data_IF_547409085029
#
_entry.id   IF_547409085029
#
_cell.length_a   1.000
_cell.length_b   1.000
_cell.length_c   1.000
_cell.angle_alpha   90.00
_cell.angle_beta   90.00
_cell.angle_gamma   90.00
#
_symmetry.space_group_name_H-M   'P 1'
#
loop_
_entity.id
_entity.type
_entity.pdbx_description
1 polymer ?
#
# COMPACT_ATOMS: atom_id res chain seq x y z
N UNK A 1 -48.56 72.46 37.83
CA UNK A 1 -47.93 74.15 38.62
C UNK A 1 -46.42 73.47 38.35
N UNK A 2 -45.64 74.83 37.17
CA UNK A 2 -46.57 76.20 36.66
C UNK A 2 -45.19 76.37 35.34
N UNK A 3 -46.23 77.28 34.97
CA UNK A 3 -45.39 77.63 33.62
C UNK A 3 -44.34 78.79 34.03
N UNK A 4 -43.35 78.53 33.23
CA UNK A 4 -42.98 80.48 32.81
C UNK A 4 -41.17 80.17 32.00
N UNK A 5 -42.21 80.64 30.64
CA UNK A 5 -40.46 80.62 29.70
C UNK A 5 -40.36 81.92 29.52
N UNK A 6 -38.89 82.43 28.92
CA UNK A 6 -38.38 84.07 28.45
C UNK A 6 -37.30 83.61 27.45
N UNK A 7 -37.25 82.87 26.38
CA UNK A 7 -37.19 84.76 25.21
C UNK A 7 -35.34 85.32 26.01
N UNK A 8 -34.10 85.30 24.89
CA UNK A 8 -34.22 85.38 23.48
C UNK A 8 -32.94 86.13 23.24
N UNK A 9 -32.52 85.98 22.09
CA UNK A 9 -31.49 86.37 21.54
C UNK A 9 -30.46 85.42 21.62
N UNK A 10 -28.71 85.30 20.67
CA UNK A 10 -28.82 85.84 19.61
C UNK A 10 -27.59 85.10 18.55
N UNK A 11 -27.78 85.46 17.07
CA UNK A 11 -26.64 85.42 16.40
C UNK A 11 -26.05 84.10 15.98
N UNK A 12 -26.68 84.00 14.55
CA UNK A 12 -26.63 82.75 12.99
C UNK A 12 -24.88 83.61 13.03
N UNK A 13 -23.89 82.31 12.77
CA UNK A 13 -22.78 82.44 11.49
C UNK A 13 -22.58 81.01 11.11
N UNK A 14 -22.61 81.12 9.86
CA UNK A 14 -21.65 79.96 9.10
C UNK A 14 -20.66 79.37 9.94
N UNK A 15 -20.39 77.73 9.39
CA UNK A 15 -19.24 77.19 9.55
C UNK A 15 -19.46 75.92 8.69
N UNK A 16 -19.50 75.80 7.58
CA UNK A 16 -19.15 75.01 6.79
C UNK A 16 -17.42 74.15 7.15
N UNK A 17 -17.59 72.81 8.07
CA UNK A 17 -16.58 72.61 8.18
C UNK A 17 -16.37 71.39 6.94
N UNK A 18 -15.53 71.45 5.91
CA UNK A 18 -15.19 70.89 5.19
C UNK A 18 -13.94 69.29 5.68
N UNK A 19 -14.56 68.75 5.73
CA UNK A 19 -13.96 67.22 6.21
C UNK A 19 -13.08 67.30 4.73
N UNK A 20 -12.03 67.41 4.44
CA UNK A 20 -11.33 66.78 3.37
C UNK A 20 -10.69 65.81 4.26
N UNK A 21 -11.68 64.71 3.66
CA UNK A 21 -11.14 63.08 3.65
C UNK A 21 -9.74 62.80 3.36
N UNK A 22 -8.76 63.00 3.37
CA UNK A 22 -7.49 62.24 2.83
C UNK A 22 -7.64 60.80 2.31
N UNK A 23 -8.43 60.70 1.70
CA UNK A 23 -7.84 59.08 0.66
C UNK A 23 -6.65 58.98 0.71
N UNK A 24 -5.95 58.58 2.12
CA UNK A 24 -4.47 57.57 1.65
C UNK A 24 -4.86 56.60 0.77
N UNK A 25 -4.99 56.67 -0.13
CA UNK A 25 -4.85 55.47 -1.58
C UNK A 25 -3.74 54.23 -0.64
N UNK A 26 -4.51 53.51 -0.31
CA UNK A 26 -3.80 52.05 0.20
C UNK A 26 -2.57 51.50 -1.03
N UNK A 27 -1.41 51.85 -0.70
CA UNK A 27 -0.55 51.56 -1.84
C UNK A 27 0.04 50.06 -1.89
N UNK A 28 -1.01 49.13 -2.92
CA UNK A 28 -0.47 48.23 -2.64
C UNK A 28 1.21 47.45 -2.52
N UNK A 29 1.16 46.79 -1.88
CA UNK A 29 2.67 46.29 -1.54
C UNK A 29 3.12 46.32 -2.57
N UNK A 30 4.37 47.21 -3.11
CA UNK A 30 5.23 46.87 -4.12
C UNK A 30 6.37 45.61 -3.75
N UNK A 31 6.84 45.76 -2.57
CA UNK A 31 7.81 44.44 -2.18
C UNK A 31 7.43 43.15 -1.80
N UNK A 32 8.28 42.32 -2.65
CA UNK A 32 7.70 40.82 -2.51
C UNK A 32 8.75 39.93 -2.20
N UNK A 33 8.33 39.06 -1.58
CA UNK A 33 9.53 37.69 -1.28
C UNK A 33 8.72 36.75 -0.72
N UNK A 34 9.60 35.51 -0.55
CA UNK A 34 8.80 33.85 0.04
C UNK A 34 9.71 33.31 0.71
N UNK A 35 8.90 32.57 1.57
CA UNK A 35 9.60 31.66 2.51
C UNK A 35 10.37 30.44 1.93
N UNK A 36 11.64 29.79 2.88
CA UNK A 36 12.56 29.39 2.18
C UNK A 36 12.51 28.06 2.88
N UNK A 37 12.50 26.87 2.53
CA UNK A 37 12.71 25.33 3.11
C UNK A 37 14.36 25.04 2.67
N UNK A 38 15.19 24.72 3.40
CA UNK A 38 16.57 24.28 2.86
C UNK A 38 16.94 23.15 3.64
N UNK A 39 17.29 22.54 3.32
CA UNK A 39 18.46 21.21 4.17
C UNK A 39 19.72 21.62 5.11
N UNK A 40 19.88 21.56 6.07
CA UNK A 40 21.35 21.39 6.67
C UNK A 40 22.68 21.67 5.80
N UNK A 41 23.28 22.25 5.47
CA UNK A 41 24.60 22.75 4.34
C UNK A 41 24.36 22.66 3.22
N UNK A 42 22.75 22.82 3.29
CA UNK A 42 22.48 23.14 1.26
C UNK A 42 22.88 24.75 1.36
N UNK A 43 22.52 25.12 0.33
CA UNK A 43 22.18 26.77 0.08
C UNK A 43 20.86 27.04 -0.06
N UNK A 44 20.76 28.15 0.93
CA UNK A 44 19.43 28.66 0.26
C UNK A 44 19.67 29.93 -0.40
N UNK A 45 18.25 30.26 -1.24
CA UNK A 45 18.31 31.55 -2.32
C UNK A 45 17.17 32.26 -2.13
N UNK A 46 17.67 33.57 -1.14
CA UNK A 46 16.60 34.55 -0.67
C UNK A 46 16.29 35.85 -2.33
N UNK A 47 14.86 35.62 -2.75
CA UNK A 47 14.75 36.82 -3.50
C UNK A 47 14.01 37.98 -3.02
N UNK A 48 14.35 39.07 -3.12
CA UNK A 48 13.40 40.26 -2.87
C UNK A 48 12.96 40.91 -4.03
N UNK A 49 11.71 41.16 -4.75
CA UNK A 49 11.30 41.51 -5.65
C UNK A 49 10.56 42.73 -6.03
N UNK A 50 10.40 43.71 -6.24
CA UNK A 50 9.81 44.90 -6.66
C UNK A 50 9.09 44.64 -7.66
N UNK A 51 7.53 44.99 -7.50
CA UNK A 51 6.64 45.46 -8.95
C UNK A 51 6.99 46.32 -10.08
N UNK A 52 6.72 47.45 -9.16
CA UNK A 52 7.25 48.68 -10.22
C UNK A 52 7.91 49.55 -9.38
N UNK A 53 9.58 49.31 -10.11
CA UNK A 53 10.71 50.21 -8.85
C UNK A 53 10.71 51.28 -9.73
N UNK A 54 10.58 52.45 -8.72
CA UNK A 54 10.97 54.15 -9.08
C UNK A 54 12.16 54.36 -8.45
N UNK A 55 13.30 53.34 -9.30
CA UNK A 55 14.74 53.66 -8.88
C UNK A 55 15.22 53.51 -6.87
N UNK A 56 14.00 53.00 -6.59
CA UNK A 56 14.41 52.72 -4.86
C UNK A 56 15.39 52.12 -4.72
N UNK A 57 15.82 51.73 -3.67
CA UNK A 57 16.80 50.75 -3.26
C UNK A 57 16.03 49.98 -2.58
N UNK A 58 16.60 48.20 -2.65
CA UNK A 58 16.14 47.26 -2.16
C UNK A 58 17.50 46.83 -1.46
N UNK A 59 17.15 46.62 -0.16
CA UNK A 59 18.01 45.79 1.07
C UNK A 59 17.43 44.35 1.33
N UNK A 60 18.26 43.92 1.84
CA UNK A 60 18.22 42.39 2.78
C UNK A 60 19.01 42.95 3.82
N UNK A 61 17.90 42.49 4.80
CA UNK A 61 18.50 42.11 6.37
C UNK A 61 18.32 40.63 6.73
N UNK A 62 19.16 40.45 7.83
CA UNK A 62 19.03 39.25 8.35
C UNK A 62 18.22 39.62 9.89
N UNK A 63 18.01 38.66 10.83
CA UNK A 63 17.00 38.09 11.49
C UNK A 63 17.16 39.13 12.20
N UNK A 64 18.80 39.37 12.72
CA UNK A 64 19.26 40.57 14.10
C UNK A 64 19.46 42.35 13.42
N UNK A 65 18.26 42.49 12.05
CA UNK A 65 18.29 43.49 11.27
C UNK A 65 19.70 44.62 11.31
N UNK A 66 20.69 43.49 10.91
CA UNK A 66 22.25 43.76 10.36
C UNK A 66 22.07 43.49 8.94
N UNK A 67 22.47 44.64 7.98
CA UNK A 67 22.42 45.05 6.43
C UNK A 67 23.35 43.91 5.65
N UNK A 68 22.96 42.68 5.39
CA UNK A 68 23.51 41.55 4.49
C UNK A 68 24.04 42.23 3.15
N UNK A 69 22.59 42.77 2.10
CA UNK A 69 23.37 43.47 0.87
C UNK A 69 22.68 44.95 1.34
N UNK A 70 22.72 45.89 0.58
CA UNK A 70 22.33 47.32 0.34
C UNK A 70 22.89 47.37 -1.21
N UNK A 71 21.54 47.30 -2.19
CA UNK A 71 22.01 46.83 -3.49
C UNK A 71 22.70 46.14 -3.75
N UNK A 72 24.14 45.92 -4.51
CA UNK A 72 24.86 45.03 -4.69
C UNK A 72 25.82 45.16 -4.09
N UNK A 73 25.84 46.07 -2.96
CA UNK A 73 26.80 46.20 -1.92
C UNK A 73 26.75 45.24 -0.90
N UNK A 74 28.02 44.17 0.03
CA UNK A 74 27.45 43.31 1.25
C UNK A 74 28.54 43.88 2.30
N UNK A 75 27.69 44.59 3.26
CA UNK A 75 27.87 45.26 4.38
C UNK A 75 28.29 44.67 5.71
N UNK A 76 28.20 42.95 5.63
CA UNK A 76 28.11 42.07 6.20
C UNK A 76 28.60 41.03 5.84
N UNK A 77 29.94 40.67 6.80
CA UNK A 77 31.47 40.01 6.55
C UNK A 77 31.07 38.63 6.80
N UNK A 78 29.96 37.89 6.68
CA UNK A 78 29.64 36.68 6.71
C UNK A 78 29.83 36.33 5.20
N UNK A 79 30.92 35.54 4.63
CA UNK A 79 31.27 35.02 3.29
C UNK A 79 30.42 34.38 2.50
N UNK A 80 29.51 33.46 3.48
CA UNK A 80 28.28 32.90 3.19
C UNK A 80 27.61 32.95 2.52
N UNK A 81 27.06 34.44 2.65
CA UNK A 81 25.99 35.21 1.53
C UNK A 81 26.85 35.98 0.36
N UNK A 82 26.29 35.62 -0.60
CA UNK A 82 27.21 35.87 -2.19
C UNK A 82 25.40 36.71 -2.74
N UNK A 83 25.92 37.21 -4.19
CA UNK A 83 25.06 38.08 -4.21
C UNK A 83 24.81 37.49 -5.77
N UNK A 84 23.75 37.01 -6.20
CA UNK A 84 23.03 35.95 -7.69
C UNK A 84 22.91 36.54 -8.42
N UNK A 85 22.04 37.31 -8.19
CA UNK A 85 21.62 39.04 -9.21
C UNK A 85 21.18 40.09 -8.24
N UNK A 86 21.55 40.97 -9.48
CA UNK A 86 21.14 42.14 -8.94
C UNK A 86 20.47 42.89 -10.29
N UNK A 87 19.21 43.75 -9.67
CA UNK A 87 18.80 44.44 -10.74
C UNK A 87 18.00 45.27 -10.05
N UNK A 88 17.29 46.68 -11.15
CA UNK A 88 16.67 47.85 -10.26
C UNK A 88 15.26 46.84 -9.29
N UNK A 89 14.31 46.13 -9.73
CA UNK A 89 13.41 45.09 -9.32
C UNK A 89 14.10 43.95 -8.85
N UNK A 90 14.79 43.61 -8.89
CA UNK A 90 15.04 41.93 -7.93
C UNK A 90 16.73 42.07 -7.03
N UNK A 91 16.67 41.73 -5.76
CA UNK A 91 18.07 41.54 -5.52
C UNK A 91 17.85 39.72 -5.29
N UNK A 92 18.99 39.18 -5.24
CA UNK A 92 19.27 37.82 -5.46
C UNK A 92 20.03 37.38 -4.44
N UNK A 93 20.18 36.41 -3.77
CA UNK A 93 21.41 36.34 -2.47
C UNK A 93 21.39 34.97 -2.29
N UNK A 94 22.30 34.30 -2.52
CA UNK A 94 22.23 33.01 -1.73
C UNK A 94 23.03 32.70 -0.50
N UNK A 95 22.84 31.97 0.06
CA UNK A 95 23.40 31.66 1.70
C UNK A 95 23.74 30.13 1.75
N UNK A 96 24.98 29.73 1.19
CA UNK A 96 26.08 28.89 1.40
C UNK A 96 25.87 28.34 2.97
N UNK A 97 25.92 26.71 3.17
CA UNK A 97 26.65 25.71 4.39
C UNK A 97 25.75 26.50 5.26
N UNK A 98 24.19 26.43 4.90
CA UNK A 98 23.09 26.74 5.86
C UNK A 98 23.14 25.99 7.82
N UNK A 99 23.50 26.40 8.42
CA UNK A 99 23.09 26.14 9.60
C UNK A 99 21.66 26.16 10.74
N UNK A 100 21.39 25.55 11.54
CA UNK A 100 20.53 25.81 12.13
C UNK A 100 20.37 27.34 13.00
N UNK A 101 21.42 28.25 12.62
CA UNK A 101 21.31 29.28 13.79
C UNK A 101 21.52 30.25 12.45
N UNK A 102 20.72 29.77 11.39
CA UNK A 102 20.47 30.92 10.05
C UNK A 102 19.11 31.09 10.07
N UNK A 103 18.41 30.00 10.71
CA UNK A 103 16.66 30.17 10.94
C UNK A 103 16.36 31.34 11.14
N UNK A 104 15.22 31.91 10.52
CA UNK A 104 14.08 33.08 11.13
C UNK A 104 13.98 34.08 9.80
N UNK A 105 13.53 35.11 10.54
CA UNK A 105 12.79 35.89 9.51
C UNK A 105 13.83 36.99 8.98
N UNK A 106 14.17 36.92 8.05
CA UNK A 106 15.00 37.51 7.02
C UNK A 106 13.74 39.23 6.31
N UNK A 107 14.38 39.94 6.26
CA UNK A 107 13.52 41.35 5.87
C UNK A 107 14.08 42.00 4.74
N UNK A 108 13.49 41.97 3.72
CA UNK A 108 13.55 42.66 2.40
C UNK A 108 12.85 44.55 2.61
N UNK A 109 13.82 45.27 2.81
CA UNK A 109 13.74 46.47 2.61
C UNK A 109 13.60 47.39 1.44
N UNK A 110 12.54 47.92 1.09
CA UNK A 110 12.65 48.80 0.28
C UNK A 110 12.20 50.57 0.27
N UNK A 111 13.37 51.25 -0.36
CA UNK A 111 13.57 52.32 0.58
C UNK A 111 12.89 53.80 -0.43
N UNK A 112 10.89 53.22 -0.12
CA UNK A 112 10.16 54.47 -0.39
C UNK A 112 9.52 55.36 0.77
N UNK A 113 8.92 56.50 0.37
CA UNK A 113 8.55 57.11 1.45
C UNK A 113 6.61 56.90 1.13
N UNK A 114 6.30 56.10 2.18
CA UNK A 114 7.31 55.52 3.51
C UNK A 114 7.90 54.41 2.98
N UNK A 115 8.72 53.75 3.94
CA UNK A 115 9.54 52.52 3.69
C UNK A 115 8.59 51.43 3.51
N UNK A 116 8.77 50.22 2.34
CA UNK A 116 8.39 48.90 2.70
C UNK A 116 8.78 47.56 3.15
N UNK A 117 8.30 46.99 4.34
CA UNK A 117 8.88 45.82 4.00
C UNK A 117 8.46 44.17 3.76
N UNK A 118 9.08 43.41 3.08
CA UNK A 118 8.99 41.99 3.04
C UNK A 118 9.60 40.80 3.66
N UNK A 119 8.82 39.82 4.22
CA UNK A 119 9.47 38.79 5.24
C UNK A 119 9.55 37.87 4.31
N UNK A 120 11.18 37.02 4.36
CA UNK A 120 11.17 35.61 4.07
C UNK A 120 11.31 35.07 5.52
N UNK A 121 10.64 33.93 5.70
CA UNK A 121 11.07 32.94 6.95
C UNK A 121 11.72 31.57 6.34
N UNK A 122 13.46 31.93 6.56
CA UNK A 122 14.15 30.64 6.49
C UNK A 122 14.09 29.71 7.55
N UNK A 123 13.13 28.34 6.83
CA UNK A 123 13.18 27.28 7.67
C UNK A 123 14.45 26.10 7.13
N UNK A 124 15.38 25.95 8.21
CA UNK A 124 16.43 24.61 8.29
C UNK A 124 15.68 23.75 8.32
N UNK A 125 15.82 22.28 7.48
CA UNK A 125 15.16 21.16 7.86
C UNK A 125 16.31 20.08 8.08
N UNK A 126 16.84 19.63 8.55
CA UNK A 126 17.26 18.01 8.87
C UNK A 126 16.68 16.80 8.87
N UNK A 127 17.49 15.95 7.92
CA UNK A 127 16.76 14.79 7.95
C UNK A 127 16.92 13.62 8.81
N UNK A 128 15.87 12.81 9.44
CA UNK A 128 16.36 11.66 9.76
C UNK A 128 17.49 11.10 9.48
N UNK A 129 18.30 10.45 10.87
CA UNK A 129 18.73 9.71 10.80
C UNK A 129 18.24 8.32 10.41
N UNK A 130 19.18 7.13 9.22
CA UNK A 130 18.72 6.05 9.09
C UNK A 130 17.52 5.45 9.96
N UNK A 131 16.40 4.87 9.48
CA UNK A 131 15.36 4.30 9.99
C UNK A 131 15.94 3.39 11.06
N UNK A 132 15.92 3.14 12.32
CA UNK A 132 15.71 1.75 12.84
C UNK A 132 14.65 1.14 13.50
N UNK A 133 14.96 -0.33 12.50
CA UNK A 133 13.89 -1.18 13.05
C UNK A 133 14.08 -2.61 14.39
N UNK A 134 13.51 -2.30 14.98
CA UNK A 134 13.49 -3.60 16.19
C UNK A 134 12.35 -4.32 16.42
N UNK A 135 12.59 -5.78 16.45
CA UNK A 135 11.56 -6.73 16.86
C UNK A 135 11.95 -7.40 18.26
N UNK A 136 11.05 -7.47 19.17
CA UNK A 136 10.94 -8.42 20.44
C UNK A 136 11.67 -9.58 19.75
N UNK A 137 10.63 -10.30 19.25
CA UNK A 137 10.89 -11.11 19.00
C UNK A 137 11.31 -11.70 17.48
N UNK A 138 12.52 -12.63 16.99
CA UNK A 138 13.03 -12.93 15.83
C UNK A 138 12.11 -13.84 15.16
N UNK A 139 11.37 -14.85 15.89
CA UNK A 139 10.60 -15.68 15.35
C UNK A 139 9.71 -16.08 16.43
N UNK A 140 7.81 -15.97 15.63
CA UNK A 140 6.98 -15.82 16.65
C UNK A 140 5.99 -17.31 16.16
N UNK A 141 5.45 -17.66 17.06
CA UNK A 141 4.54 -18.88 16.76
C UNK A 141 2.92 -18.20 16.20
N UNK A 142 2.38 -18.78 15.24
CA UNK A 142 0.87 -18.49 14.94
C UNK A 142 0.15 -17.79 15.74
N UNK A 143 -0.67 -17.19 15.92
CA UNK A 143 -1.58 -16.72 17.11
C UNK A 143 -1.43 -15.86 18.06
N UNK A 144 0.20 -15.81 18.22
CA UNK A 144 0.96 -15.25 19.21
C UNK A 144 0.85 -13.45 18.40
N UNK A 145 1.31 -12.63 19.86
CA UNK A 145 1.34 -11.05 19.42
C UNK A 145 2.83 -10.91 19.60
N UNK A 146 3.12 -9.93 18.53
CA UNK A 146 4.55 -9.42 18.31
C UNK A 146 4.74 -7.82 18.29
N UNK A 147 5.78 -7.35 18.73
CA UNK A 147 5.64 -6.13 18.81
C UNK A 147 7.23 -5.37 18.13
N UNK A 148 7.46 -4.87 16.70
CA UNK A 148 7.70 -3.82 15.66
C UNK A 148 7.81 -2.58 16.42
N UNK A 149 9.54 -2.52 16.77
CA UNK A 149 9.72 -0.74 17.04
C UNK A 149 10.53 -0.30 15.57
N UNK A 150 10.41 1.18 15.41
CA UNK A 150 10.78 2.19 13.88
C UNK A 150 10.93 3.19 14.67
N UNK A 151 12.13 3.80 14.36
CA UNK A 151 12.72 4.57 15.20
C UNK A 151 13.35 5.47 14.17
N UNK A 152 12.75 7.09 14.25
CA UNK A 152 14.09 8.51 13.47
C UNK A 152 14.63 9.14 14.25
N UNK A 153 15.66 9.07 14.34
CA UNK A 153 16.44 9.94 14.82
C UNK A 153 16.69 11.49 14.51
N UNK A 154 16.68 12.11 15.30
CA UNK A 154 17.49 13.66 15.15
C UNK A 154 16.39 14.38 13.57
N UNK A 155 15.40 14.62 13.56
CA UNK A 155 14.95 14.80 12.33
C UNK A 155 14.47 16.51 12.70
N UNK A 156 14.64 17.12 11.80
CA UNK A 156 13.66 18.74 12.07
C UNK A 156 12.86 19.00 10.76
N UNK A 157 11.56 19.11 10.78
CA UNK A 157 10.77 19.05 11.36
C UNK A 157 10.43 17.45 11.97
N UNK A 158 9.78 16.66 13.11
CA UNK A 158 9.25 15.57 13.51
C UNK A 158 9.17 15.17 12.72
N UNK A 159 9.30 14.16 12.03
CA UNK A 159 9.27 13.07 11.11
C UNK A 159 7.79 12.47 11.36
N UNK A 160 6.99 11.57 10.27
CA UNK A 160 5.90 11.20 10.41
C UNK A 160 6.38 9.26 10.37
N UNK A 161 5.89 8.32 10.75
CA UNK A 161 5.91 7.18 10.77
C UNK A 161 5.19 6.67 10.19
N UNK A 162 4.77 5.46 9.30
CA UNK A 162 3.76 4.67 8.99
C UNK A 162 4.55 3.35 8.56
N UNK A 163 3.27 2.14 8.82
CA UNK A 163 3.58 0.89 8.71
C UNK A 163 2.73 0.11 7.55
N UNK A 164 2.96 -0.68 7.13
CA UNK A 164 3.12 -1.37 5.98
C UNK A 164 3.09 -2.57 6.11
N UNK A 165 2.31 -3.69 5.74
CA UNK A 165 2.89 -5.30 5.80
C UNK A 165 2.39 -6.02 4.65
N UNK A 166 2.92 -6.10 3.82
CA UNK A 166 2.36 -6.60 2.30
C UNK A 166 2.05 -5.12 1.29
N UNK A 167 0.86 -5.26 0.91
CA UNK A 167 0.12 -4.21 0.77
C UNK A 167 -1.15 -3.24 1.21
N UNK A 168 -0.94 -3.97 2.90
CA UNK A 168 -1.92 -3.40 4.08
C UNK A 168 -1.49 -2.09 4.84
N UNK A 169 -1.64 -0.84 5.14
CA UNK A 169 -1.48 0.02 6.16
C UNK A 169 -1.80 -0.35 7.46
N UNK A 170 -0.80 -0.29 8.44
CA UNK A 170 -1.22 -0.66 9.49
C UNK A 170 -0.70 0.62 10.57
N UNK A 171 -1.45 0.37 11.49
CA UNK A 171 -1.57 1.32 12.53
C UNK A 171 -0.85 1.62 13.50
N UNK A 172 0.32 2.07 13.73
CA UNK A 172 1.41 2.15 14.76
C UNK A 172 0.63 3.10 16.13
N UNK A 173 1.49 2.94 16.89
CA UNK A 173 1.30 4.05 18.24
C UNK A 173 2.69 4.87 18.06
N UNK A 174 2.61 6.19 17.74
CA UNK A 174 3.77 7.04 17.75
C UNK A 174 4.18 7.98 19.12
N UNK A 175 5.60 7.76 19.21
CA UNK A 175 5.99 8.92 20.92
C UNK A 175 6.95 9.85 19.69
N UNK A 176 6.80 11.20 20.13
CA UNK A 176 7.78 12.06 19.72
C UNK A 176 8.18 12.35 21.32
N UNK A 177 9.80 13.05 20.71
CA UNK A 177 10.78 12.73 21.70
C UNK A 177 11.37 14.54 21.23
N UNK A 178 11.43 15.64 22.12
CA UNK A 178 11.84 16.66 20.94
C UNK A 178 13.36 16.77 22.36
N UNK A 179 14.51 17.25 21.85
CA UNK A 179 15.80 17.23 21.69
C UNK A 179 15.81 18.57 21.17
N UNK A 180 17.42 19.34 21.90
CA UNK A 180 17.84 20.66 21.74
C UNK A 180 17.79 21.11 20.30
N UNK A 181 17.78 22.34 19.67
CA UNK A 181 17.50 22.80 18.41
C UNK A 181 16.14 22.63 18.04
N UNK A 182 15.23 22.14 18.78
CA UNK A 182 13.66 22.02 18.21
C UNK A 182 14.12 20.60 16.78
N UNK A 183 15.08 19.58 17.51
CA UNK A 183 15.26 18.38 16.37
C UNK A 183 14.17 17.26 16.92
N UNK A 184 14.08 16.07 16.63
CA UNK A 184 12.81 15.47 16.98
C UNK A 184 13.52 14.16 17.18
N UNK A 185 12.80 13.07 17.88
CA UNK A 185 13.48 11.48 17.53
C UNK A 185 11.84 11.24 17.45
N UNK A 186 11.53 10.70 17.02
CA UNK A 186 10.01 9.77 16.91
C UNK A 186 9.96 8.12 16.77
N UNK A 187 9.09 7.20 17.49
CA UNK A 187 9.23 6.36 17.40
C UNK A 187 8.06 5.98 17.24
N UNK A 188 7.98 4.82 16.72
CA UNK A 188 6.13 4.16 16.33
C UNK A 188 6.60 2.65 16.83
N UNK A 189 6.13 2.20 17.95
CA UNK A 189 5.54 1.01 18.20
C UNK A 189 4.44 0.85 17.16
N UNK A 190 4.46 -0.84 16.96
CA UNK A 190 3.31 -1.58 16.06
C UNK A 190 3.41 -2.92 16.59
N UNK A 191 1.91 -3.59 17.10
CA UNK A 191 1.79 -4.48 17.85
C UNK A 191 0.87 -5.49 16.52
N UNK A 192 0.77 -6.73 16.55
CA UNK A 192 0.51 -7.28 15.49
C UNK A 192 0.30 -9.21 15.60
N UNK A 193 -0.92 -9.74 15.49
CA UNK A 193 -1.18 -11.22 16.04
C UNK A 193 -0.50 -11.60 14.74
N UNK A 194 0.59 -12.52 14.74
CA UNK A 194 0.61 -13.24 13.13
C UNK A 194 -0.24 -14.45 12.87
N UNK A 195 -0.28 -14.46 11.51
CA UNK A 195 -0.84 -16.01 10.94
C UNK A 195 0.09 -16.83 10.37
N UNK A 196 -0.01 -17.99 9.97
CA UNK A 196 1.13 -18.28 9.23
C UNK A 196 0.98 -17.73 7.58
N UNK A 197 0.43 -16.87 7.01
CA UNK A 197 -0.03 -16.23 6.13
C UNK A 197 1.29 -15.10 5.93
N UNK A 198 1.71 -14.93 7.24
CA UNK A 198 2.79 -13.91 7.36
C UNK A 198 4.01 -14.25 7.65
N UNK A 199 4.32 -15.26 7.35
CA UNK A 199 5.57 -15.84 7.19
C UNK A 199 6.32 -15.64 5.96
N UNK A 200 7.28 -15.09 6.06
CA UNK A 200 8.24 -14.32 5.09
C UNK A 200 7.49 -12.91 4.40
N UNK A 201 6.51 -12.50 5.31
CA UNK A 201 5.97 -11.38 4.62
C UNK A 201 6.67 -10.07 5.41
N UNK A 202 7.19 -9.21 4.21
CA UNK A 202 7.78 -7.56 4.74
C UNK A 202 6.93 -6.66 5.91
N UNK A 203 7.40 -6.22 7.03
CA UNK A 203 6.84 -5.59 7.71
C UNK A 203 7.85 -4.46 7.07
N UNK A 204 7.23 -2.92 6.82
CA UNK A 204 7.68 -2.04 6.16
C UNK A 204 7.40 -0.71 7.18
N UNK A 205 8.51 -0.17 7.47
CA UNK A 205 8.51 0.98 8.20
C UNK A 205 8.58 2.68 7.16
N UNK A 206 7.83 3.05 6.64
CA UNK A 206 7.91 4.13 6.25
C UNK A 206 8.33 5.54 7.01
N UNK A 207 9.04 6.32 6.37
CA UNK A 207 9.44 7.89 7.25
C UNK A 207 9.11 8.89 6.36
N UNK A 208 8.05 9.48 6.91
CA UNK A 208 7.89 10.97 5.74
C UNK A 208 8.41 11.89 6.57
N UNK A 209 9.40 12.84 5.55
CA UNK A 209 10.20 13.70 6.19
C UNK A 209 10.48 14.87 5.04
N UNK A 210 9.88 15.96 4.77
CA UNK A 210 10.47 16.85 3.68
C UNK A 210 11.74 17.09 2.97
N UNK A 211 12.55 16.27 3.92
CA UNK A 211 14.14 16.77 3.39
C UNK A 211 14.17 15.52 2.59
N UNK A 212 13.38 14.61 2.84
CA UNK A 212 13.61 13.36 2.01
C UNK A 212 12.76 12.73 1.21
N UNK A 213 13.27 11.41 0.46
CA UNK A 213 12.32 10.63 -0.23
C UNK A 213 12.19 9.21 -0.10
N UNK A 214 11.35 8.48 -0.25
CA UNK A 214 11.40 7.10 -0.39
C UNK A 214 12.40 6.16 0.95
N UNK A 215 12.52 7.11 1.65
CA UNK A 215 12.75 6.51 3.37
C UNK A 215 11.82 5.90 4.31
N UNK A 216 12.67 4.39 3.95
CA UNK A 216 11.91 3.33 4.75
C UNK A 216 12.94 2.09 5.08
N UNK A 217 12.59 1.56 6.36
CA UNK A 217 12.98 0.44 6.79
C UNK A 217 12.22 -0.88 6.39
N UNK A 218 12.90 -2.42 6.62
CA UNK A 218 11.48 -3.36 6.18
C UNK A 218 12.10 -4.24 7.02
N UNK A 219 11.52 -5.64 7.38
CA UNK A 219 11.89 -6.68 7.90
C UNK A 219 11.22 -7.72 7.62
N UNK A 220 11.56 -8.92 7.42
CA UNK A 220 10.60 -10.19 6.65
C UNK A 220 10.46 -10.93 8.28
N UNK A 221 8.75 -10.74 8.43
CA UNK A 221 8.29 -11.72 9.71
C UNK A 221 8.88 -13.30 9.46
N UNK A 222 8.88 -14.20 10.50
CA UNK A 222 9.44 -15.30 10.88
C UNK A 222 8.54 -16.36 11.49
N UNK A 223 7.31 -16.81 10.80
CA UNK A 223 6.09 -17.19 12.00
C UNK A 223 5.97 -18.70 11.99
N UNK A 224 6.38 -19.25 12.89
CA UNK A 224 5.79 -20.29 12.58
C UNK A 224 4.45 -21.17 13.48
N UNK A 225 4.36 -22.55 12.35
CA UNK A 225 2.80 -22.52 12.94
C UNK A 225 3.13 -24.23 12.66
N UNK A 226 1.94 -24.92 13.34
CA UNK A 226 1.79 -26.27 13.27
C UNK A 226 1.23 -27.11 11.88
N UNK A 227 1.49 -28.16 12.13
CA UNK A 227 1.47 -28.75 10.58
C UNK A 227 0.14 -29.14 10.13
N UNK A 228 -0.05 -28.79 8.94
CA UNK A 228 -1.39 -29.52 8.01
C UNK A 228 -1.04 -30.37 7.36
N UNK A 229 -1.88 -30.88 7.74
CA UNK A 229 -1.77 -32.81 7.38
C UNK A 229 -3.00 -32.93 6.21
N UNK A 230 -2.80 -33.87 5.39
CA UNK A 230 -3.75 -34.75 4.34
C UNK A 230 -3.27 -36.12 4.21
N UNK A 231 -4.19 -36.75 4.17
CA UNK A 231 -4.00 -38.01 3.65
C UNK A 231 -4.42 -38.07 2.04
N UNK A 232 -3.92 -38.40 1.02
CA UNK A 232 -3.91 -39.28 0.02
C UNK A 232 -3.71 -40.28 -0.81
N UNK A 233 -4.71 -41.06 -0.93
CA UNK A 233 -5.20 -42.45 -1.61
C UNK A 233 -4.51 -42.22 -2.78
N UNK A 234 -3.23 -43.04 -2.50
CA UNK A 234 -2.08 -43.50 -3.83
C UNK A 234 -2.95 -44.45 -5.01
N UNK A 235 -3.29 -45.80 -4.01
CA UNK A 235 -4.16 -46.67 -4.59
C UNK A 235 -5.42 -47.19 -3.34
N UNK A 236 -6.36 -47.77 -4.21
CA UNK A 236 -6.80 -48.19 -5.88
C UNK A 236 -7.24 -46.66 -6.07
N UNK A 237 -7.17 -46.64 -7.73
CA UNK A 237 -8.07 -45.25 -8.20
C UNK A 237 -9.78 -45.53 -8.02
N UNK A 238 -10.35 -44.57 -7.51
CA UNK A 238 -11.71 -44.93 -6.81
C UNK A 238 -12.14 -45.70 -5.99
N UNK A 239 -13.04 -46.49 -6.03
CA UNK A 239 -13.81 -47.44 -4.55
C UNK A 239 -12.58 -48.69 -4.44
N UNK A 240 -12.85 -48.68 -3.03
CA UNK A 240 -12.33 -49.86 -2.78
C UNK A 240 -12.32 -51.23 -2.46
N UNK A 241 -12.00 -52.04 -3.57
CA UNK A 241 -12.59 -53.83 -3.36
C UNK A 241 -12.46 -54.33 -2.28
N UNK A 242 -12.86 -55.69 -1.94
CA UNK A 242 -12.51 -56.20 -1.37
C UNK A 242 -11.27 -57.29 -2.18
N UNK A 243 -10.09 -57.58 -1.65
CA UNK A 243 -8.87 -58.29 -2.46
C UNK A 243 -8.04 -57.17 -2.96
N UNK A 244 -8.48 -56.20 -3.16
CA UNK A 244 -7.22 -55.12 -3.38
C UNK A 244 -6.51 -54.24 -2.64
N UNK A 245 -5.44 -53.64 -2.93
CA UNK A 245 -4.60 -52.79 -2.01
C UNK A 245 -4.89 -51.63 -1.53
N UNK A 246 -4.95 -51.32 -0.52
CA UNK A 246 -4.55 -50.01 0.20
C UNK A 246 -3.18 -49.37 0.08
N UNK A 247 -3.03 -47.97 -0.12
CA UNK A 247 -1.74 -47.22 -0.47
C UNK A 247 -2.45 -45.90 -0.02
N UNK A 248 -2.05 -45.52 1.07
CA UNK A 248 -2.17 -43.96 1.71
C UNK A 248 -0.86 -43.55 2.09
N UNK A 249 -1.12 -42.08 1.50
CA UNK A 249 0.36 -41.28 1.87
C UNK A 249 -0.17 -40.01 2.54
N UNK A 250 0.47 -39.60 3.78
CA UNK A 250 0.45 -38.82 4.78
C UNK A 250 0.90 -37.59 4.34
N UNK A 251 0.61 -36.67 3.52
CA UNK A 251 0.90 -35.26 3.45
C UNK A 251 1.37 -34.18 4.35
N UNK A 252 1.91 -34.37 4.96
CA UNK A 252 2.44 -32.87 6.07
C UNK A 252 3.12 -31.87 6.24
N UNK A 253 2.93 -30.45 6.10
CA UNK A 253 3.71 -29.40 5.99
C UNK A 253 3.51 -28.26 6.96
N UNK A 254 4.73 -27.83 7.56
CA UNK A 254 4.79 -27.43 9.09
C UNK A 254 5.73 -26.46 9.14
N UNK A 255 5.81 -25.09 9.65
CA UNK A 255 7.14 -24.49 9.91
C UNK A 255 7.69 -24.51 11.73
N UNK A 256 8.58 -25.55 12.13
CA UNK A 256 9.16 -25.97 11.00
C UNK A 256 8.78 -27.70 10.60
N UNK A 257 9.61 -27.66 9.70
CA UNK A 257 8.61 -29.01 9.15
C UNK A 257 8.74 -30.05 10.19
N UNK A 258 7.58 -30.96 9.95
CA UNK A 258 7.22 -31.81 10.92
C UNK A 258 8.40 -33.47 10.78
N UNK A 259 8.95 -33.49 12.31
CA UNK A 259 9.78 -34.85 12.15
C UNK A 259 8.75 -36.29 12.27
N UNK A 260 7.88 -35.93 12.53
CA UNK A 260 7.40 -37.10 13.21
C UNK A 260 5.97 -37.23 12.62
N UNK A 261 5.37 -38.33 11.65
CA UNK A 261 4.46 -39.15 11.52
C UNK A 261 4.09 -40.15 12.00
N UNK A 262 3.06 -40.06 12.64
CA UNK A 262 2.49 -41.72 13.11
C UNK A 262 0.91 -41.89 12.52
N UNK A 263 0.82 -43.37 12.02
CA UNK A 263 -0.55 -43.43 11.65
C UNK A 263 -0.91 -44.28 12.67
N UNK A 264 -2.31 -44.26 13.08
CA UNK A 264 -2.94 -45.09 14.13
C UNK A 264 -4.98 -45.62 13.42
N UNK A 265 -5.53 -46.66 13.82
CA UNK A 265 -6.82 -47.04 13.53
C UNK A 265 -7.50 -45.90 14.86
N UNK A 266 -8.35 -45.60 13.95
CA UNK A 266 -9.28 -45.13 15.80
C UNK A 266 -10.04 -46.31 16.06
N UNK A 267 -9.85 -45.90 17.82
CA UNK A 267 -10.84 -47.04 18.30
C UNK A 267 -10.50 -48.37 17.94
N UNK A 268 -9.67 -48.71 16.76
CA UNK A 268 -9.02 -50.33 16.90
C UNK A 268 -7.64 -50.72 16.54
N UNK A 269 -7.15 -51.66 16.34
CA UNK A 269 -5.82 -51.77 15.87
C UNK A 269 -5.35 -51.73 14.34
N UNK A 270 -4.55 -52.00 14.26
CA UNK A 270 -3.86 -52.28 12.25
C UNK A 270 -4.08 -53.72 12.22
N UNK A 271 -4.58 -53.67 10.76
CA UNK A 271 -4.26 -55.28 10.41
C UNK A 271 -3.24 -55.50 10.52
N UNK A 272 -2.83 -56.60 11.02
CA UNK A 272 -1.42 -57.47 11.52
C UNK A 272 -0.05 -57.27 10.17
N UNK A 273 -0.94 -57.08 9.07
CA UNK A 273 -0.02 -57.60 7.48
C UNK A 273 -0.21 -55.55 6.62
N UNK A 274 -0.55 -54.92 8.04
CA UNK A 274 -0.38 -53.39 7.51
C UNK A 274 1.21 -52.80 7.68
N UNK A 275 1.65 -52.20 6.78
CA UNK A 275 3.15 -51.78 6.45
C UNK A 275 3.06 -50.41 6.68
N UNK A 276 3.68 -49.54 7.58
CA UNK A 276 4.03 -48.53 7.35
C UNK A 276 5.55 -47.86 6.95
N UNK A 277 5.48 -47.29 6.28
CA UNK A 277 7.03 -46.58 5.62
C UNK A 277 7.28 -45.59 5.53
N UNK A 278 7.71 -44.76 6.37
CA UNK A 278 8.10 -43.32 6.47
C UNK A 278 6.41 -42.75 6.73
N UNK A 279 6.06 -42.08 5.61
CA UNK A 279 4.44 -41.15 5.57
C UNK A 279 3.63 -42.38 5.31
N UNK A 280 4.04 -43.51 4.33
CA UNK A 280 3.06 -44.35 3.76
C UNK A 280 2.67 -45.54 4.16
N UNK A 281 1.34 -45.80 4.57
CA UNK A 281 0.25 -46.70 5.19
C UNK A 281 0.08 -47.89 3.65
N UNK A 282 0.48 -48.89 3.66
CA UNK A 282 -0.19 -50.32 3.01
C UNK A 282 -0.82 -51.04 3.58
N UNK A 283 -1.79 -51.53 3.20
CA UNK A 283 -2.18 -52.73 3.58
C UNK A 283 -2.71 -53.56 1.98
N UNK A 284 -2.08 -54.54 2.03
CA UNK A 284 -2.54 -55.72 0.98
C UNK A 284 -3.68 -56.53 1.76
N UNK A 285 -4.83 -56.59 0.26
CA UNK A 285 -5.89 -58.19 0.02
C UNK A 285 -6.87 -57.39 1.13
N UNK A 286 -7.28 -56.10 0.90
CA UNK A 286 -8.68 -55.65 1.43
C UNK A 286 -9.73 -56.96 2.37
N UNK A 287 -9.84 -56.65 3.31
CA UNK A 287 -11.33 -56.89 3.81
C UNK A 287 -12.51 -56.45 4.85
N UNK A 288 -13.77 -56.79 4.51
CA UNK A 288 -14.34 -55.51 4.86
C UNK A 288 -14.29 -55.14 6.48
N UNK A 289 -13.78 -56.18 7.30
CA UNK A 289 -13.29 -56.27 8.56
C UNK A 289 -12.16 -54.73 9.13
N UNK A 290 -11.26 -54.49 7.53
CA UNK A 290 -10.91 -53.38 7.93
C UNK A 290 -11.32 -52.10 7.73
N UNK A 291 -13.04 -52.03 7.68
CA UNK A 291 -13.33 -50.60 7.64
C UNK A 291 -13.38 -50.02 8.88
N UNK A 292 -13.09 -48.36 9.17
CA UNK A 292 -13.09 -47.89 10.02
C UNK A 292 -11.90 -46.72 9.28
N UNK A 293 -11.52 -45.70 10.43
CA UNK A 293 -11.10 -44.72 10.31
C UNK A 293 -9.53 -44.76 10.77
N UNK A 294 -9.07 -44.32 9.42
CA UNK A 294 -7.32 -44.43 9.65
C UNK A 294 -6.83 -43.12 9.48
N UNK A 295 -6.30 -42.64 10.83
CA UNK A 295 -5.82 -41.30 11.37
C UNK A 295 -4.28 -40.94 11.07
N UNK A 296 -3.79 -39.96 9.98
CA UNK A 296 -2.44 -39.60 10.32
C UNK A 296 -1.92 -38.43 11.00
N UNK A 297 -1.36 -38.50 12.04
CA UNK A 297 -1.16 -37.39 13.43
C UNK A 297 0.55 -37.25 12.92
N UNK A 298 1.08 -35.76 12.36
CA UNK A 298 1.89 -35.07 12.03
C UNK A 298 2.31 -33.57 13.32
N UNK A 299 3.38 -33.46 14.00
CA UNK A 299 3.87 -32.86 14.72
C UNK A 299 5.29 -31.61 14.52
N UNK A 300 4.77 -31.19 14.92
CA UNK A 300 6.24 -30.19 15.31
C UNK A 300 6.31 -29.30 16.83
N UNK A 301 7.28 -28.27 16.71
CA UNK A 301 7.44 -27.33 17.99
C UNK A 301 6.53 -26.68 18.36
N UNK A 302 5.33 -26.72 17.09
CA UNK A 302 4.23 -25.63 17.57
C UNK A 302 3.45 -25.94 18.13
N UNK A 303 3.06 -27.57 17.92
CA UNK A 303 2.24 -28.49 17.68
C UNK A 303 1.67 -29.43 17.04
N UNK A 304 -0.04 -30.10 17.54
CA UNK A 304 -0.11 -31.44 16.53
C UNK A 304 -1.46 -31.08 15.61
N UNK A 305 -1.00 -31.88 14.14
CA UNK A 305 -2.33 -32.00 13.50
C UNK A 305 -3.24 -33.37 12.87
N UNK A 306 -3.86 -33.15 12.39
CA UNK A 306 -4.36 -34.83 12.01
C UNK A 306 -4.96 -34.60 10.97
N UNK A 307 -5.39 -35.77 10.09
CA UNK A 307 -6.05 -35.84 9.08
C UNK A 307 -7.05 -37.19 9.26
N UNK A 308 -7.71 -37.38 8.93
CA UNK A 308 -8.85 -38.76 8.98
C UNK A 308 -9.15 -39.64 7.44
N UNK A 309 -9.14 -40.67 7.36
CA UNK A 309 -9.68 -41.65 6.35
C UNK A 309 -10.38 -42.32 6.79
N UNK A 310 -11.58 -42.54 5.83
CA UNK A 310 -12.46 -43.40 6.48
C UNK A 310 -12.59 -44.24 5.59
N UNK A 311 -12.09 -45.75 5.58
CA UNK A 311 -12.02 -46.81 4.73
C UNK A 311 -13.22 -47.73 4.58
N UNK A 312 -13.91 -47.57 3.44
CA UNK A 312 -15.39 -48.46 3.06
C UNK A 312 -15.02 -49.64 2.26
N UNK A 313 -14.51 -50.84 2.47
CA UNK A 313 -14.50 -52.00 1.49
C UNK A 313 -15.58 -52.43 0.84
N UNK A 314 -15.55 -52.25 -0.62
CA UNK A 314 -16.83 -52.96 -1.08
C UNK A 314 -17.17 -54.17 -1.76
N UNK A 315 -17.64 -55.09 -2.45
CA UNK A 315 -17.79 -56.27 -3.06
C UNK A 315 -17.28 -56.55 -4.44
N UNK A 316 -16.55 -57.10 -4.51
CA UNK A 316 -15.83 -57.18 -5.84
C UNK A 316 -16.99 -57.07 -6.54
N UNK A 317 -16.47 -56.83 -7.97
CA UNK A 317 -17.56 -56.42 -8.87
C UNK A 317 -18.15 -57.89 -9.45
N UNK A 318 -19.66 -58.23 -9.68
CA UNK A 318 -19.79 -59.54 -9.63
C UNK A 318 -20.45 -59.66 -11.20
N UNK A 319 -19.80 -59.91 -12.45
CA UNK A 319 -19.93 -60.35 -13.06
C UNK A 319 -21.12 -60.90 -13.56
N UNK A 320 -22.51 -60.66 -13.37
CA UNK A 320 -23.61 -61.66 -13.45
C UNK A 320 -23.47 -62.57 -15.32
N UNK A 321 -23.37 -63.45 -15.24
CA UNK A 321 -23.25 -64.25 -16.51
C UNK A 321 -23.96 -63.94 -17.69
N UNK A 322 -24.07 -63.76 -18.96
CA UNK A 322 -25.32 -63.41 -19.75
C UNK A 322 -26.29 -65.26 -19.71
N UNK A 323 -27.59 -64.60 -19.74
CA UNK A 323 -28.30 -65.32 -19.71
C UNK A 323 -28.45 -66.89 -20.37
N UNK A 324 -28.38 -67.77 -20.47
CA UNK A 324 -28.14 -68.88 -20.78
C UNK A 324 -29.65 -68.96 -21.63
N UNK A 325 -29.76 -68.58 -22.95
CA UNK A 325 -30.92 -69.19 -23.50
C UNK A 325 -31.10 -70.58 -24.26
N UNK A 326 -31.85 -71.46 -23.19
CA UNK A 326 -32.55 -72.54 -23.39
C UNK A 326 -33.20 -72.50 -24.37
N UNK A 327 -33.35 -72.78 -25.20
CA UNK A 327 -35.05 -73.12 -26.26
C UNK A 327 -35.37 -74.31 -26.07
N UNK A 328 -36.76 -73.79 -25.80
CA UNK A 328 -37.97 -74.39 -25.96
C UNK A 328 -39.27 -74.18 -26.67
N UNK A 329 -39.70 -74.23 -28.29
CA UNK A 329 -40.46 -73.78 -28.46
C UNK A 329 -41.87 -74.53 -27.81
N UNK A 330 -43.20 -73.72 -27.57
CA UNK A 330 -44.24 -74.02 -27.62
C UNK A 330 -45.20 -72.68 -27.61
N UNK A 331 -45.73 -72.82 -28.80
CA UNK A 331 -47.43 -72.11 -29.08
C UNK A 331 -48.01 -71.23 -28.06
N UNK A 332 -48.32 -70.34 -28.68
CA UNK A 332 -49.54 -69.34 -28.55
C UNK A 332 -50.62 -69.77 -27.28
N UNK A 333 -50.88 -68.89 -26.51
CA UNK A 333 -52.33 -68.38 -26.52
C UNK A 333 -52.39 -66.81 -25.32
N UNK A 334 -53.08 -66.29 -25.84
CA UNK A 334 -54.10 -64.97 -24.84
C UNK A 334 -53.46 -63.79 -24.04
N UNK A 335 -53.59 -62.76 -25.01
CA UNK A 335 -54.14 -61.42 -24.27
C UNK A 335 -53.81 -60.85 -23.29
N UNK A 336 -53.04 -59.73 -23.09
CA UNK A 336 -53.90 -58.15 -22.36
C UNK A 336 -52.98 -56.93 -22.65
N UNK A 337 -53.71 -56.30 -22.37
CA UNK A 337 -53.66 -54.46 -22.81
C UNK A 337 -52.15 -53.95 -21.85
N UNK A 338 -51.94 -52.74 -22.71
CA UNK A 338 -50.78 -52.11 -22.33
C UNK A 338 -50.54 -50.97 -23.00
N UNK A 339 -51.17 -49.99 -22.48
CA UNK A 339 -50.65 -48.68 -23.46
C UNK A 339 -49.31 -47.85 -22.84
N UNK A 340 -48.52 -47.01 -24.14
CA UNK A 340 -47.34 -46.38 -23.96
C UNK A 340 -47.65 -45.40 -23.05
N UNK A 341 -46.71 -45.40 -21.79
CA UNK A 341 -47.28 -43.83 -20.73
C UNK A 341 -45.62 -43.16 -21.78
N UNK A 342 -46.55 -41.85 -22.39
CA UNK A 342 -45.69 -41.00 -22.88
C UNK A 342 -44.47 -40.37 -21.60
N UNK A 343 -43.65 -40.23 -22.18
CA UNK A 343 -42.53 -38.92 -21.31
C UNK A 343 -42.90 -37.50 -21.70
N UNK A 344 -42.95 -37.01 -20.79
CA UNK A 344 -43.09 -35.49 -21.11
C UNK A 344 -41.97 -34.32 -21.32
N UNK A 345 -41.77 -34.39 -22.41
CA UNK A 345 -40.77 -33.30 -23.07
C UNK A 345 -40.52 -31.76 -22.54
N UNK A 346 -41.59 -31.31 -21.59
CA UNK A 346 -41.82 -30.03 -20.81
C UNK A 346 -40.99 -29.89 -19.73
N UNK A 347 -40.39 -31.15 -19.25
CA UNK A 347 -39.53 -30.48 -17.88
C UNK A 347 -37.85 -30.97 -18.41
N UNK A 348 -37.56 -31.27 -19.39
CA UNK A 348 -35.72 -31.19 -20.37
C UNK A 348 -35.95 -29.57 -21.15
N UNK A 349 -37.06 -29.25 -21.34
CA UNK A 349 -36.98 -27.48 -22.34
C UNK A 349 -36.93 -26.56 -20.69
N UNK A 350 -37.56 -27.14 -19.39
CA UNK A 350 -37.24 -25.88 -18.74
C UNK A 350 -36.10 -25.89 -18.01
N UNK A 351 -35.24 -26.94 -17.85
CA UNK A 351 -33.93 -27.19 -17.15
C UNK A 351 -33.17 -25.91 -18.43
N UNK A 352 -33.28 -26.63 -19.35
CA UNK A 352 -32.22 -26.09 -20.69
C UNK A 352 -32.81 -24.75 -20.37
N UNK A 353 -33.60 -24.04 -20.45
CA UNK A 353 -34.05 -22.58 -20.52
C UNK A 353 -33.45 -21.82 -19.28
N UNK A 354 -33.25 -22.31 -18.13
CA UNK A 354 -32.61 -21.97 -16.92
C UNK A 354 -31.33 -21.60 -16.91
N UNK A 355 -30.56 -22.56 -17.20
CA UNK A 355 -29.28 -22.69 -17.84
C UNK A 355 -28.82 -21.92 -18.88
N UNK A 356 -29.42 -21.39 -19.49
CA UNK A 356 -29.33 -20.76 -20.91
C UNK A 356 -29.27 -18.93 -20.29
N UNK A 357 -30.52 -18.92 -19.51
CA UNK A 357 -30.55 -17.21 -18.48
C UNK A 357 -29.45 -17.53 -17.75
N UNK A 358 -29.53 -18.10 -16.89
CA UNK A 358 -28.05 -17.93 -15.89
C UNK A 358 -26.82 -17.80 -16.43
N UNK A 359 -26.34 -18.45 -17.90
CA UNK A 359 -25.54 -17.93 -18.48
C UNK A 359 -25.61 -16.57 -19.43
N UNK A 360 -26.87 -16.10 -19.71
CA UNK A 360 -26.92 -14.68 -19.71
C UNK A 360 -26.40 -13.53 -19.04
N UNK A 361 -26.70 -14.14 -17.95
CA UNK A 361 -26.59 -13.38 -16.32
C UNK A 361 -25.71 -12.70 -16.60
N UNK A 362 -24.95 -14.00 -16.20
CA UNK A 362 -23.07 -14.13 -16.15
C UNK A 362 -22.67 -13.30 -16.91
N UNK A 363 -23.03 -13.18 -18.43
CA UNK A 363 -22.42 -12.77 -19.41
C UNK A 363 -22.08 -11.22 -19.20
N UNK A 364 -24.04 -10.39 -19.01
CA UNK A 364 -24.44 -9.13 -18.74
C UNK A 364 -23.04 -8.69 -17.46
N UNK A 365 -23.01 -9.49 -16.21
CA UNK A 365 -22.47 -9.44 -14.95
C UNK A 365 -21.01 -9.02 -15.48
N UNK A 366 -20.53 -9.76 -15.98
CA UNK A 366 -19.10 -10.00 -16.31
C UNK A 366 -18.35 -8.71 -17.45
N UNK A 367 -19.56 -8.40 -17.88
CA UNK A 367 -19.77 -7.01 -19.33
C UNK A 367 -19.70 -5.74 -18.48
N UNK A 368 -20.40 -5.82 -17.63
CA UNK A 368 -20.42 -4.41 -16.72
C UNK A 368 -19.38 -4.35 -15.85
N UNK A 369 -18.66 -5.91 -15.44
CA UNK A 369 -17.31 -5.60 -14.69
C UNK A 369 -16.23 -5.24 -15.28
N UNK A 370 -16.13 -6.13 -16.27
CA UNK A 370 -14.86 -5.21 -17.42
C UNK A 370 -14.91 -3.84 -17.99
N UNK A 371 -16.66 -2.90 -17.95
CA UNK A 371 -16.42 -1.79 -18.48
C UNK A 371 -16.21 -0.65 -17.42
N UNK A 372 -16.39 -1.54 -16.05
CA UNK A 372 -16.12 -0.74 -14.85
C UNK A 372 -14.77 -0.38 -14.10
N UNK A 373 -13.63 -1.49 -14.73
CA UNK A 373 -12.49 -1.48 -14.94
C UNK A 373 -11.68 -1.42 -15.88
N UNK A 374 -11.92 -0.82 -16.53
CA UNK A 374 -11.51 0.29 -17.72
C UNK A 374 -10.23 1.16 -17.55
N UNK A 375 -9.11 1.25 -17.04
CA UNK A 375 -8.65 2.60 -16.81
C UNK A 375 -7.96 2.76 -18.79
N UNK A 376 -7.77 4.24 -18.81
CA UNK A 376 -6.97 4.44 -19.98
C UNK A 376 -5.64 5.51 -18.78
N UNK A 377 -4.52 5.09 -19.72
CA UNK A 377 -3.55 5.88 -19.44
C UNK A 377 -2.66 6.21 -20.67
N UNK A 378 -2.26 7.45 -20.55
CA UNK A 378 -1.21 8.06 -21.41
C UNK A 378 0.13 7.86 -21.51
N UNK A 379 0.84 7.06 -22.26
CA UNK A 379 2.40 6.50 -22.26
C UNK A 379 3.09 7.78 -23.36
N UNK A 380 4.11 8.59 -23.05
CA UNK A 380 4.61 9.38 -23.90
C UNK A 380 6.30 8.44 -24.27
N UNK A 381 5.87 7.38 -25.17
CA UNK A 381 6.84 7.10 -25.78
C UNK A 381 7.23 7.53 -26.92
N UNK A 382 8.73 7.90 -26.25
CA UNK A 382 9.80 8.52 -27.85
C UNK A 382 9.63 7.48 -28.51
N UNK A 383 9.53 7.54 -29.89
CA UNK A 383 9.89 6.96 -30.99
C UNK A 383 11.06 6.46 -31.05
N UNK A 384 12.11 5.85 -30.61
CA UNK A 384 13.06 5.52 -31.09
C UNK A 384 13.18 5.22 -32.68
N UNK A 385 14.12 5.07 -33.37
CA UNK A 385 14.29 4.94 -34.79
C UNK A 385 14.69 3.74 -34.65
N UNK A 386 13.58 2.96 -35.09
CA UNK A 386 13.26 1.61 -35.28
C UNK A 386 14.28 1.31 -36.83
N UNK A 387 14.71 1.95 -37.67
CA UNK A 387 15.73 1.78 -38.42
C UNK A 387 17.11 2.03 -38.61
N UNK A 388 17.76 2.10 -37.40
CA UNK A 388 19.41 2.44 -37.40
C UNK A 388 20.11 1.04 -36.70
N UNK A 389 21.10 1.23 -38.19
CA UNK A 389 22.34 0.10 -37.82
C UNK A 389 23.14 -0.19 -36.91
N UNK A 390 22.92 0.65 -36.06
CA UNK A 390 24.28 0.72 -35.19
C UNK A 390 23.51 2.27 -33.91
N UNK A 391 24.23 1.64 -32.79
CA UNK A 391 23.55 2.51 -31.73
C UNK A 391 24.22 4.15 -31.66
N UNK A 392 25.08 4.04 -32.64
CA UNK A 392 25.70 5.53 -33.04
C UNK A 392 24.56 6.35 -34.03
N UNK A 393 24.29 5.96 -34.85
CA UNK A 393 23.17 6.50 -35.54
C UNK A 393 22.23 7.16 -35.37
N UNK A 394 21.26 5.77 -34.11
CA UNK A 394 20.28 5.90 -33.77
C UNK A 394 20.27 7.56 -32.80
N UNK A 395 21.58 7.92 -32.44
CA UNK A 395 21.60 9.26 -31.24
C UNK A 395 21.65 10.05 -32.42
N UNK A 396 22.14 10.22 -33.61
CA UNK A 396 21.84 11.51 -34.33
C UNK A 396 20.68 11.79 -35.07
N UNK A 397 19.97 10.39 -35.12
CA UNK A 397 18.60 10.96 -35.40
C UNK A 397 17.68 11.36 -34.89
N UNK A 398 17.93 11.53 -33.22
CA UNK A 398 16.75 11.92 -32.70
C UNK A 398 17.18 13.35 -31.99
N UNK A 399 17.46 13.94 -32.91
CA UNK A 399 17.62 15.85 -33.10
C UNK A 399 16.32 16.23 -33.83
N UNK A 400 16.27 15.65 -35.02
CA UNK A 400 15.02 16.13 -36.31
C UNK A 400 13.97 15.52 -36.41
N UNK A 401 12.92 16.33 -35.22
CA UNK A 401 11.58 16.00 -35.42
C UNK A 401 10.72 15.18 -34.91
N UNK A 402 10.57 15.97 -33.40
CA UNK A 402 9.68 15.28 -32.33
C UNK A 402 8.04 15.87 -32.55
N UNK A 403 7.45 14.39 -33.16
CA UNK A 403 6.04 14.54 -33.49
C UNK A 403 5.34 13.81 -31.87
N UNK A 404 5.17 13.99 -30.92
CA UNK A 404 4.41 13.61 -30.36
C UNK A 404 3.00 13.23 -30.30
N UNK A 405 3.03 11.68 -31.02
CA UNK A 405 1.75 10.99 -30.88
C UNK A 405 1.32 10.45 -29.17
N UNK A 406 0.26 10.80 -28.57
CA UNK A 406 -0.28 10.77 -28.19
C UNK A 406 -0.76 9.00 -27.92
N UNK A 407 0.14 8.32 -27.86
CA UNK A 407 -0.41 6.73 -28.12
C UNK A 407 -1.77 6.48 -26.85
N UNK A 408 -2.75 6.52 -27.12
CA UNK A 408 -3.58 5.37 -26.16
C UNK A 408 -3.63 4.33 -26.34
N UNK A 409 -3.19 3.89 -24.70
CA UNK A 409 -3.19 2.39 -24.34
C UNK A 409 -4.44 1.97 -23.38
N UNK A 410 -4.81 1.38 -23.50
CA UNK A 410 -6.19 0.60 -23.03
C UNK A 410 -5.68 -0.86 -21.90
N UNK A 411 -6.05 -1.05 -20.54
CA UNK A 411 -5.38 -2.31 -19.91
C UNK A 411 -6.31 -2.52 -18.54
N UNK A 412 -6.45 -3.94 -19.04
CA UNK A 412 -7.68 -3.99 -17.50
C UNK A 412 -7.18 -4.44 -16.08
N UNK A 413 -7.44 -3.93 -15.35
CA UNK A 413 -7.40 -4.49 -14.24
C UNK A 413 -7.56 -5.59 -13.51
#
# INVERSE_FOLDING_TARGET
>A
MAISGLGSHSISLFFYVIFATFLHKAQGQNLVTNNVSVVEGETAIISCRVKNNDDSVIQLLNPNRQTIYFRDVRPLKDSRFQLVNFSDNELLVSLSNVSLSDEGRYVCQLYTDPPQEAYADITVLVPPGNPILESREEIVSEGNETEITCTAMGSKPASTIKWIKGDQPLQGEATVEELYDRMFTVTSRLRLTVSKEDDGVAVICIIDHPAVKDFQAQKYLEVQYKPEVQIVVEFPEGLTREGENLELTCKAKGKPQPHQINWLKVDDDFPSHAVITGSDLFIENLNKSYNGTYRCVASNLVGEAYDDYILYVYDVLTTTPPPTTTTINAFQDSRADGAPQKIDHAVIGGIVAVVVFAMLCLLIVLGRYFARHKGTYFTHEAKGADDAADADTAIINAEGGHNNSDDKKEYYI
#
